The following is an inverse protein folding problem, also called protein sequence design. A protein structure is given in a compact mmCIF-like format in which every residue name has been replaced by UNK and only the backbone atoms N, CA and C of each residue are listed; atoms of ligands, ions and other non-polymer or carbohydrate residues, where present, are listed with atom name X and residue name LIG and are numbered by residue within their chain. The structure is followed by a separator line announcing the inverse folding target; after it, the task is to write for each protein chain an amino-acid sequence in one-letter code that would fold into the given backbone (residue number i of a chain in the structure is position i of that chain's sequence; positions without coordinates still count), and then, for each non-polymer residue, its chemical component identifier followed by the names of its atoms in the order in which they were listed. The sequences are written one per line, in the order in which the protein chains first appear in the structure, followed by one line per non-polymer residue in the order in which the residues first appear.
data_IF_097168865717
#
_entry.id   IF_097168865717
#
_cell.length_a   1.000
_cell.length_b   1.000
_cell.length_c   1.000
_cell.angle_alpha   90.00
_cell.angle_beta   90.00
_cell.angle_gamma   90.00
#
_symmetry.space_group_name_H-M   'P 1'
#
loop_
_entity.id
_entity.type
_entity.pdbx_description
1 polymer ?
#
# COMPACT_ATOMS: atom_id res chain seq x y z
N UNK A 1 31.84 -3.83 -14.16
CA UNK A 1 30.51 -4.23 -15.07
C UNK A 1 29.35 -3.83 -14.35
N UNK A 2 29.11 -2.60 -15.42
CA UNK A 2 28.18 -1.44 -15.37
C UNK A 2 26.61 -2.08 -16.07
N UNK A 3 25.96 -2.49 -14.92
CA UNK A 3 24.03 -2.90 -15.17
C UNK A 3 23.71 -1.76 -14.88
N UNK A 4 23.43 -0.76 -15.79
CA UNK A 4 22.40 0.42 -16.87
C UNK A 4 20.93 -0.44 -16.10
N UNK A 5 20.07 0.32 -15.41
CA UNK A 5 18.69 0.99 -15.18
C UNK A 5 17.91 0.05 -16.23
N UNK A 6 16.91 -0.28 -15.50
CA UNK A 6 15.41 -0.18 -16.17
C UNK A 6 14.56 -0.10 -14.79
N UNK A 7 14.27 0.90 -14.29
CA UNK A 7 13.05 2.02 -14.56
C UNK A 7 11.45 1.95 -13.58
N UNK A 8 11.70 3.37 -12.89
CA UNK A 8 11.03 3.59 -11.89
C UNK A 8 9.20 3.43 -12.37
N UNK A 9 9.00 2.59 -13.13
CA UNK A 9 7.65 3.56 -14.20
C UNK A 9 7.38 1.68 -14.09
N UNK A 10 6.58 1.08 -12.79
CA UNK A 10 5.62 -0.71 -13.08
C UNK A 10 5.11 0.00 -11.74
N UNK A 11 4.06 1.15 -12.13
CA UNK A 11 2.41 1.55 -11.39
C UNK A 11 1.96 1.41 -12.76
N UNK A 12 1.97 0.30 -13.17
CA UNK A 12 0.77 0.03 -14.16
C UNK A 12 -0.39 -0.74 -13.99
N UNK A 13 -1.54 0.28 -13.95
CA UNK A 13 -2.56 0.48 -14.21
C UNK A 13 -3.28 -1.40 -15.09
N UNK A 14 -4.00 -2.24 -14.04
CA UNK A 14 -5.04 -2.80 -14.86
C UNK A 14 -6.63 -2.10 -15.11
N UNK A 15 -7.07 -1.63 -16.27
CA UNK A 15 -8.18 -2.03 -17.00
C UNK A 15 -9.04 -2.05 -16.15
N UNK A 16 -10.17 -0.61 -16.05
CA UNK A 16 -11.36 -0.56 -15.58
C UNK A 16 -12.39 -0.30 -17.18
N UNK A 17 -13.50 -1.40 -17.42
CA UNK A 17 -14.38 -1.15 -17.71
C UNK A 17 -15.97 -0.97 -16.86
N UNK A 18 -16.66 -0.59 -17.48
CA UNK A 18 -17.74 0.24 -16.89
C UNK A 18 -18.30 -0.53 -14.87
N UNK A 19 -18.00 0.33 -14.11
CA UNK A 19 -17.92 -0.11 -12.69
C UNK A 19 -16.51 -0.23 -12.21
N UNK A 20 -16.02 0.56 -12.31
CA UNK A 20 -14.53 0.33 -11.99
C UNK A 20 -14.14 0.80 -10.28
N UNK A 21 -13.84 -0.15 -9.85
CA UNK A 21 -12.91 -0.21 -8.56
C UNK A 21 -11.40 0.26 -8.61
N UNK A 22 -10.70 1.15 -8.11
CA UNK A 22 -9.61 1.64 -7.95
C UNK A 22 -8.61 0.66 -7.83
N UNK A 23 -8.52 -0.39 -8.22
CA UNK A 23 -7.27 -1.52 -7.52
C UNK A 23 -6.02 -1.02 -7.83
N UNK A 24 -5.51 -0.62 -6.58
CA UNK A 24 -3.89 -0.02 -6.60
C UNK A 24 -3.07 -1.34 -6.22
N UNK A 25 -1.96 -1.64 -6.82
CA UNK A 25 -0.85 -2.91 -6.27
C UNK A 25 0.28 -1.84 -6.22
N UNK A 26 0.98 -2.44 -5.27
CA UNK A 26 1.88 -1.28 -4.25
C UNK A 26 2.97 -2.79 -4.40
N UNK A 27 4.15 -2.18 -4.48
CA UNK A 27 5.12 -3.52 -3.83
C UNK A 27 6.16 -3.20 -3.05
N UNK A 28 5.64 -3.03 -1.62
CA UNK A 28 6.58 -2.89 -1.07
C UNK A 28 8.16 -3.27 -0.56
N UNK A 29 9.14 -2.19 -0.10
CA UNK A 29 10.53 -2.66 0.04
C UNK A 29 10.85 -2.69 1.63
N UNK A 30 12.01 -3.43 1.55
CA UNK A 30 11.97 -3.81 3.55
C UNK A 30 11.64 -4.28 4.35
N UNK A 31 10.33 -4.87 4.02
CA UNK A 31 9.52 -5.46 4.96
C UNK A 31 9.17 -7.26 4.06
N UNK A 32 8.36 -8.05 4.92
CA UNK A 32 7.79 -9.00 4.98
C UNK A 32 7.23 -9.24 3.76
N UNK A 33 6.19 -8.26 3.73
CA UNK A 33 5.31 -8.46 2.98
C UNK A 33 5.53 -8.05 1.13
N UNK A 34 5.31 -8.64 0.08
CA UNK A 34 5.67 -8.26 -1.09
C UNK A 34 4.90 -7.78 -2.36
N UNK A 35 3.61 -8.06 -1.57
CA UNK A 35 2.50 -7.12 -2.49
C UNK A 35 1.54 -6.37 -1.05
N UNK A 36 1.08 -5.23 -2.11
CA UNK A 36 0.09 -4.53 -0.72
C UNK A 36 -1.28 -3.99 -2.00
N UNK A 37 -2.10 -4.55 -2.01
CA UNK A 37 -3.33 -4.57 -2.89
C UNK A 37 -4.40 -3.51 -2.08
N UNK A 38 -5.14 -2.44 -2.76
CA UNK A 38 -5.92 -1.25 -1.72
C UNK A 38 -7.02 -0.82 -3.08
N UNK A 39 -7.97 0.01 -2.17
CA UNK A 39 -8.61 0.67 -3.43
C UNK A 39 -8.32 2.28 -2.64
N UNK A 40 -9.25 2.93 -3.45
CA UNK A 40 -9.52 4.42 -2.70
C UNK A 40 -10.59 4.63 -3.44
N UNK A 41 -11.73 5.33 -2.30
CA UNK A 41 -13.13 5.16 -2.97
C UNK A 41 -13.72 6.81 -1.87
N UNK A 42 -13.76 7.72 -2.87
CA UNK A 42 -14.12 8.70 -1.80
C UNK A 42 -13.38 9.40 -0.82
N UNK A 43 -11.98 9.41 -1.56
CA UNK A 43 -11.02 9.48 -0.32
C UNK A 43 -10.59 8.69 1.15
N UNK A 44 -11.23 7.33 0.65
CA UNK A 44 -11.70 6.38 2.09
C UNK A 44 -11.16 5.41 1.15
N UNK A 45 -9.97 4.31 2.03
CA UNK A 45 -9.52 3.39 2.15
C UNK A 45 -10.39 2.25 1.70
N UNK A 46 -10.46 1.31 0.85
CA UNK A 46 -11.10 0.13 0.92
C UNK A 46 -10.22 -0.87 0.36
N UNK A 47 -10.87 -2.56 0.38
CA UNK A 47 -10.35 -3.63 0.23
C UNK A 47 -8.90 -3.73 0.28
N UNK A 48 -8.58 -3.48 1.22
CA UNK A 48 -6.73 -3.60 1.83
C UNK A 48 -6.10 -5.00 1.93
N UNK A 49 -5.28 -5.39 0.74
CA UNK A 49 -5.03 -6.62 0.96
C UNK A 49 -3.44 -6.78 1.06
N UNK A 50 -2.82 -7.93 2.07
CA UNK A 50 -1.11 -8.01 1.93
C UNK A 50 -1.07 -9.63 1.34
N UNK A 51 0.23 -9.87 0.66
CA UNK A 51 0.26 -10.83 0.72
C UNK A 51 2.18 -10.61 1.13
N UNK A 52 1.82 -11.65 2.46
CA UNK A 52 3.49 -12.51 2.98
C UNK A 52 3.49 -11.19 4.04
N UNK A 53 3.81 -11.81 5.20
CA UNK A 53 4.16 -11.19 6.39
C UNK A 53 3.42 -12.16 7.62
N UNK A 54 2.88 -11.30 8.75
CA UNK A 54 1.76 -12.10 9.65
C UNK A 54 0.96 -11.80 9.09
N UNK A 55 0.11 -13.22 9.06
CA UNK A 55 -1.17 -12.83 8.39
C UNK A 55 -1.98 -12.43 9.42
N UNK A 56 -1.77 -12.51 10.66
CA UNK A 56 -3.59 -12.45 11.42
C UNK A 56 -3.25 -10.50 11.63
N UNK A 57 -2.30 -10.32 12.28
CA UNK A 57 -1.41 -8.89 12.39
C UNK A 57 -2.53 -7.81 10.77
N UNK A 58 -1.73 -8.85 9.60
CA UNK A 58 -1.98 -7.66 8.47
C UNK A 58 -3.12 -8.03 8.33
N UNK A 59 -3.94 -8.78 8.37
CA UNK A 59 -5.53 -8.92 8.33
C UNK A 59 -6.48 -8.00 9.00
N UNK A 60 -5.86 -7.82 10.30
CA UNK A 60 -6.64 -6.67 11.20
C UNK A 60 -5.91 -5.75 10.98
N UNK A 61 -4.72 -5.05 10.28
CA UNK A 61 -4.94 -3.38 9.85
C UNK A 61 -5.37 -3.30 8.84
N UNK A 62 -6.01 -4.51 7.86
CA UNK A 62 -6.72 -4.37 6.80
C UNK A 62 -8.14 -4.26 7.00
N UNK A 63 -8.62 -4.73 7.93
CA UNK A 63 -10.01 -4.67 8.72
C UNK A 63 -10.35 -3.26 9.62
N UNK A 64 -9.14 -2.58 10.14
CA UNK A 64 -9.07 -1.48 10.97
C UNK A 64 -8.66 -0.33 10.05
N UNK A 65 -8.40 -0.28 8.93
CA UNK A 65 -8.58 0.57 7.99
C UNK A 65 -9.24 0.74 7.07
N UNK A 66 -10.35 0.14 6.85
CA UNK A 66 -11.64 0.12 5.74
C UNK A 66 -12.26 1.11 6.37
N UNK A 67 -12.62 2.11 4.72
CA UNK A 67 -13.69 2.82 5.28
C UNK A 67 -13.15 3.76 5.99
N UNK A 68 -11.57 4.12 6.27
CA UNK A 68 -10.97 5.45 6.81
C UNK A 68 -10.63 6.59 6.05
N UNK A 69 -10.68 7.34 5.97
CA UNK A 69 -10.06 8.76 5.35
C UNK A 69 -8.58 8.27 5.17
N UNK A 70 -7.79 8.31 3.77
CA UNK A 70 -6.81 7.93 3.19
C UNK A 70 -5.56 8.95 4.27
N UNK A 71 -6.10 9.97 4.03
CA UNK A 71 -5.00 11.49 5.20
C UNK A 71 -4.52 10.74 6.68
N UNK A 72 -5.97 10.06 7.39
CA UNK A 72 -5.67 9.40 8.77
C UNK A 72 -5.17 8.22 8.71
N UNK A 73 -5.44 7.29 7.67
CA UNK A 73 -4.44 6.23 8.15
C UNK A 73 -3.03 6.35 7.63
N UNK A 74 -2.82 7.33 6.68
CA UNK A 74 -1.22 7.93 6.29
C UNK A 74 -0.47 8.05 7.75
N UNK A 75 -1.37 9.28 8.57
CA UNK A 75 -1.30 9.52 9.80
C UNK A 75 -0.51 8.38 11.08
N UNK A 76 -1.76 7.71 11.00
CA UNK A 76 -1.41 6.59 11.99
C UNK A 76 -0.28 5.60 11.80
N UNK A 77 -0.06 5.54 10.51
CA UNK A 77 0.44 4.27 10.14
C UNK A 77 1.85 4.65 10.03
N UNK A 78 2.06 6.25 9.43
CA UNK A 78 3.87 6.59 8.97
C UNK A 78 4.44 6.47 10.20
N UNK A 79 5.86 5.65 9.87
CA UNK A 79 6.75 5.58 10.72
C UNK A 79 7.11 4.66 11.99
N UNK A 80 5.69 3.93 11.46
CA UNK A 80 5.58 2.60 12.05
C UNK A 80 6.76 1.52 12.01
N UNK A 81 7.79 1.32 13.20
CA UNK A 81 8.94 0.18 12.75
C UNK A 81 8.96 -1.39 12.58
N UNK A 82 9.35 -2.11 12.69
CA UNK A 82 9.16 -3.73 12.51
C UNK A 82 10.66 -3.87 13.26
N UNK A 83 10.77 -4.25 14.37
CA UNK A 83 12.05 -4.39 15.13
C UNK A 83 13.53 -3.40 15.11
N UNK A 84 13.85 -4.01 14.14
CA UNK A 84 15.73 -2.85 13.55
C UNK A 84 15.51 -2.19 12.64
N UNK A 85 14.08 -2.96 11.70
CA UNK A 85 13.88 -2.57 10.16
C UNK A 85 13.78 -0.69 10.20
N UNK A 86 13.52 -0.07 9.54
CA UNK A 86 13.85 0.99 9.48
C UNK A 86 12.52 2.02 8.89
N UNK A 87 11.31 0.83 8.88
CA UNK A 87 10.21 0.63 7.83
C UNK A 87 9.27 -0.36 8.77
N UNK A 88 7.83 -0.96 8.77
CA UNK A 88 7.19 -1.68 8.58
C UNK A 88 6.11 -1.95 7.57
N UNK A 89 5.45 -3.34 7.66
CA UNK A 89 4.55 -2.80 6.20
C UNK A 89 3.26 -2.44 6.11
N UNK A 90 3.06 -2.13 7.62
CA UNK A 90 1.97 -0.48 7.99
C UNK A 90 2.26 0.74 7.31
N UNK A 91 3.31 1.12 7.79
CA UNK A 91 4.37 2.38 7.31
C UNK A 91 4.52 2.12 5.82
N UNK A 92 5.05 0.74 5.08
CA UNK A 92 4.63 0.72 3.37
C UNK A 92 3.22 1.07 2.92
N UNK A 93 2.41 0.33 3.45
CA UNK A 93 1.06 1.37 3.20
C UNK A 93 1.17 2.38 3.48
N UNK A 94 0.78 3.05 4.43
CA UNK A 94 0.94 4.25 4.58
C UNK A 94 1.78 5.32 3.30
N UNK A 95 3.12 5.14 3.07
CA UNK A 95 3.76 5.10 1.88
C UNK A 95 2.70 5.20 0.56
N UNK A 96 2.39 4.13 0.75
CA UNK A 96 1.76 3.60 -0.91
C UNK A 96 0.64 4.42 -0.89
N UNK A 97 -0.22 5.09 0.39
CA UNK A 97 -1.52 5.24 0.33
C UNK A 97 -1.07 6.98 -0.20
N UNK A 98 -0.21 7.50 0.46
CA UNK A 98 0.05 9.33 0.50
C UNK A 98 0.59 9.02 -1.15
N UNK A 99 1.15 8.27 -2.03
CA UNK A 99 1.41 8.15 -3.22
C UNK A 99 0.62 8.45 -4.10
N UNK A 100 -0.61 7.30 -3.81
CA UNK A 100 -1.89 7.75 -4.81
C UNK A 100 -2.48 8.54 -4.44
N UNK A 101 -2.54 9.00 -3.77
CA UNK A 101 -3.23 10.41 -3.53
C UNK A 101 -2.63 11.51 -4.26
N UNK A 102 -1.46 11.81 -4.46
CA UNK A 102 -0.51 12.70 -4.78
C UNK A 102 -0.87 12.56 -6.51
N UNK A 103 -1.04 11.48 -6.91
CA UNK A 103 -1.10 11.17 -8.36
C UNK A 103 -2.02 11.01 -9.12
N UNK A 104 -3.53 11.40 -8.50
CA UNK A 104 -4.52 11.85 -8.59
C UNK A 104 -4.77 13.15 -9.41
#
# INVERSE_FOLDING_TARGET
MDCNGTNENQVMKEIGRRGESNMTVFIPKGVCSHRINFEIQDDLVSNVKFDGGCPGNLEAISRLVEGMPVTKVVQLLKDVKCGSKSTSCSDQLAQALADAIQRQ
#
